data_IF_132881076375
#
_entry.id   IF_132881076375
#
_cell.length_a   1.000
_cell.length_b   1.000
_cell.length_c   1.000
_cell.angle_alpha   90.00
_cell.angle_beta   90.00
_cell.angle_gamma   90.00
#
_symmetry.space_group_name_H-M   'P 1'
#
loop_
_entity.id
_entity.type
_entity.pdbx_description
1 polymer ?
#
# COMPACT_ATOMS: atom_id res chain seq x y z
N UNK A 1 -18.29 0.08 16.21
CA UNK A 1 -18.40 0.18 14.91
C UNK A 1 -17.09 1.11 14.67
N UNK A 2 -16.02 0.25 13.92
CA UNK A 2 -14.72 0.35 14.34
C UNK A 2 -14.49 0.77 12.99
N UNK A 3 -13.71 1.86 12.31
CA UNK A 3 -14.11 2.68 11.22
C UNK A 3 -12.76 2.18 10.84
N UNK A 4 -12.84 0.98 9.79
CA UNK A 4 -11.15 1.09 9.19
C UNK A 4 -10.70 1.82 8.22
N UNK A 5 -9.56 2.52 8.16
CA UNK A 5 -9.16 2.94 6.97
C UNK A 5 -8.27 1.96 5.52
N UNK A 6 -9.20 2.22 4.48
CA UNK A 6 -8.36 1.50 3.58
C UNK A 6 -7.17 1.95 2.38
N UNK A 7 -6.66 0.83 2.48
CA UNK A 7 -4.99 1.54 1.57
C UNK A 7 -4.72 0.13 0.65
N UNK A 8 -4.94 0.46 -0.59
CA UNK A 8 -4.82 0.06 -1.82
C UNK A 8 -3.19 0.22 -1.98
N UNK A 9 -2.51 -1.04 -1.69
CA UNK A 9 -0.71 -0.80 -1.43
C UNK A 9 -0.65 -2.51 -2.90
N UNK A 10 -0.33 -1.97 -3.90
CA UNK A 10 -0.26 -2.86 -4.70
C UNK A 10 1.64 -3.04 -5.30
N UNK A 11 2.43 -4.22 -5.34
CA UNK A 11 2.08 -4.65 -6.56
C UNK A 11 1.27 -5.74 -6.80
N UNK A 12 0.70 -5.17 -8.05
CA UNK A 12 -0.78 -5.56 -9.06
C UNK A 12 -1.58 -6.29 -8.56
N UNK A 13 -2.96 -5.48 -8.08
CA UNK A 13 -4.13 -5.43 -7.60
C UNK A 13 -5.63 -6.26 -6.98
N UNK A 14 -6.37 -6.59 -5.70
CA UNK A 14 -7.42 -7.31 -4.75
C UNK A 14 -8.48 -5.74 -4.61
N UNK A 15 -9.43 -6.33 -5.01
CA UNK A 15 -10.99 -6.06 -4.47
C UNK A 15 -10.76 -4.81 -3.41
N UNK A 16 -12.16 -4.09 -3.88
CA UNK A 16 -13.42 -4.44 -2.70
C UNK A 16 -14.76 -4.76 -3.12
N UNK A 17 -15.23 -5.44 -3.36
CA UNK A 17 -16.94 -5.68 -3.15
C UNK A 17 -17.38 -5.51 -1.98
N UNK A 18 -18.41 -4.36 -1.86
CA UNK A 18 -19.70 -3.94 -1.25
C UNK A 18 -19.61 -4.15 0.63
N UNK A 19 -19.43 -3.10 1.44
CA UNK A 19 -20.56 -2.63 2.29
C UNK A 19 -20.47 -1.08 2.29
N UNK A 20 -21.62 -0.84 2.73
CA UNK A 20 -21.65 0.60 2.71
C UNK A 20 -21.13 1.59 3.98
N UNK A 21 -20.88 3.36 3.35
CA UNK A 21 -20.55 4.46 4.60
C UNK A 21 -19.27 4.79 4.95
N UNK A 22 -19.01 5.92 4.79
CA UNK A 22 -18.39 6.74 4.77
C UNK A 22 -16.47 6.42 5.50
N UNK A 23 -15.66 5.65 4.91
CA UNK A 23 -14.79 5.63 5.77
C UNK A 23 -13.44 5.87 5.51
N UNK A 24 -12.73 7.21 5.90
CA UNK A 24 -11.32 7.33 4.73
C UNK A 24 -10.66 6.47 4.12
N UNK A 25 -11.13 6.28 2.87
CA UNK A 25 -10.41 5.11 2.15
C UNK A 25 -10.01 5.29 1.13
N UNK A 26 -8.56 4.70 0.65
CA UNK A 26 -8.28 4.96 -1.00
C UNK A 26 -8.81 3.99 -1.99
N UNK A 27 -9.53 4.04 -3.25
CA UNK A 27 -8.87 3.50 -4.24
C UNK A 27 -8.38 3.37 -5.62
N UNK A 28 -7.97 4.83 -5.55
CA UNK A 28 -6.86 5.45 -6.03
C UNK A 28 -7.52 6.07 -7.82
N UNK A 29 -9.20 5.52 -7.58
CA UNK A 29 -10.00 6.00 -8.74
C UNK A 29 -10.32 7.47 -9.32
N UNK A 30 -10.72 7.63 -10.28
CA UNK A 30 -10.91 9.29 -10.55
C UNK A 30 -12.02 9.59 -9.70
N UNK A 31 -12.76 8.95 -9.37
CA UNK A 31 -14.10 9.34 -8.92
C UNK A 31 -13.88 9.74 -7.31
N UNK A 32 -12.60 9.02 -6.88
CA UNK A 32 -12.26 8.88 -5.12
C UNK A 32 -12.42 10.65 -4.97
N UNK A 33 -12.84 10.73 -3.85
CA UNK A 33 -12.53 11.86 -3.39
C UNK A 33 -11.13 12.27 -2.70
N UNK A 34 -10.57 13.58 -3.53
CA UNK A 34 -8.95 13.86 -3.30
C UNK A 34 -8.18 14.04 -2.24
N UNK A 35 -9.09 14.35 -1.31
CA UNK A 35 -9.27 14.67 -0.29
C UNK A 35 -8.97 13.85 0.62
N UNK A 36 -9.34 11.97 0.62
CA UNK A 36 -9.86 11.10 1.41
C UNK A 36 -8.20 10.22 1.08
N UNK A 37 -7.45 10.70 0.12
CA UNK A 37 -6.45 9.57 -0.12
C UNK A 37 -5.26 10.57 -0.45
N UNK A 38 -4.55 11.42 0.30
CA UNK A 38 -3.41 12.11 0.23
C UNK A 38 -2.24 11.47 0.75
N UNK A 39 -1.37 10.44 -0.31
CA UNK A 39 -0.35 9.95 -0.27
C UNK A 39 0.30 10.83 -1.40
N UNK A 40 1.82 10.28 -0.71
CA UNK A 40 2.86 11.43 -0.76
C UNK A 40 3.65 10.29 -1.07
N UNK A 41 4.54 10.09 -2.15
CA UNK A 41 6.00 9.69 -2.14
C UNK A 41 7.25 9.97 -0.99
N UNK A 42 8.21 9.37 -1.25
CA UNK A 42 9.14 9.14 -0.25
C UNK A 42 10.07 9.93 -0.91
N UNK A 43 10.73 11.08 -0.24
CA UNK A 43 11.67 11.70 -1.05
C UNK A 43 13.41 10.87 -0.62
N UNK A 44 13.75 10.39 0.26
CA UNK A 44 14.91 9.62 0.78
C UNK A 44 14.78 8.06 0.50
N UNK A 45 14.43 8.15 -1.28
CA UNK A 45 14.45 6.14 -1.63
C UNK A 45 14.88 6.68 -3.12
N UNK A 46 15.33 5.30 -3.69
CA UNK A 46 15.40 5.13 -4.75
C UNK A 46 15.17 5.62 -6.11
N UNK A 47 13.71 5.38 -6.07
CA UNK A 47 12.40 5.48 -7.14
C UNK A 47 11.68 5.51 -6.43
N UNK A 48 9.98 6.09 -7.27
CA UNK A 48 8.62 6.08 -6.63
C UNK A 48 8.10 4.81 -7.01
N UNK A 49 6.66 5.21 -6.08
CA UNK A 49 5.54 4.34 -6.90
C UNK A 49 4.77 4.75 -8.03
N UNK A 50 4.21 4.04 -8.64
CA UNK A 50 3.97 4.32 -10.49
C UNK A 50 2.08 3.82 -9.78
N UNK A 51 1.62 5.20 -10.13
CA UNK A 51 -0.06 5.01 -10.29
C UNK A 51 -0.45 3.95 -11.84
N UNK A 52 -0.79 2.77 -11.71
CA UNK A 52 -1.31 2.23 -12.82
C UNK A 52 -2.95 2.04 -13.17
N UNK A 53 -3.09 2.18 -13.79
CA UNK A 53 -4.78 2.31 -14.40
C UNK A 53 -4.87 0.91 -15.36
N UNK A 54 -5.71 -0.07 -14.61
CA UNK A 54 -5.57 -1.35 -15.62
C UNK A 54 -6.55 -1.06 -16.81
N UNK A 55 -8.08 -0.30 -16.75
CA UNK A 55 -8.92 -0.03 -17.03
C UNK A 55 -7.87 0.79 -18.66
N UNK A 56 -7.09 1.63 -18.56
CA UNK A 56 -6.10 2.26 -19.86
C UNK A 56 -5.20 1.13 -20.01
N UNK A 57 -4.92 0.13 -19.71
CA UNK A 57 -4.25 -0.57 -20.38
C UNK A 57 -4.47 -2.26 -21.19
N UNK A 58 -4.06 -1.82 -22.67
CA UNK A 58 -4.44 -2.99 -23.50
C UNK A 58 -3.90 -4.27 -22.83
N UNK A 59 -3.00 -3.91 -22.65
CA UNK A 59 -2.18 -5.50 -21.76
C UNK A 59 -3.15 -6.10 -20.38
N UNK A 60 -4.31 -5.51 -19.71
CA UNK A 60 -3.94 -6.32 -18.45
C UNK A 60 -4.75 -7.57 -18.89
N UNK A 61 -3.71 -8.60 -18.24
CA UNK A 61 -4.05 -10.23 -18.10
C UNK A 61 -5.31 -10.41 -17.03
N UNK A 62 -6.09 -11.14 -16.90
CA UNK A 62 -7.56 -11.58 -16.52
C UNK A 62 -7.17 -11.79 -14.76
N UNK A 63 -5.71 -11.80 -14.35
CA UNK A 63 -5.46 -12.18 -13.45
C UNK A 63 -5.52 -10.68 -12.36
N UNK A 64 -4.79 -9.36 -13.41
CA UNK A 64 -5.55 -8.57 -12.66
C UNK A 64 -6.64 -7.45 -12.38
N UNK A 65 -7.19 -7.15 -11.13
CA UNK A 65 -8.12 -6.55 -11.33
C UNK A 65 -8.57 -4.78 -11.97
N UNK A 66 -9.84 -5.13 -12.71
CA UNK A 66 -9.97 -3.66 -12.88
C UNK A 66 -10.53 -2.51 -11.76
N UNK A 67 -9.52 -1.24 -11.85
CA UNK A 67 -8.90 -0.18 -10.85
C UNK A 67 -7.91 0.47 -11.38
N UNK A 68 -7.77 1.11 -10.12
CA UNK A 68 -6.77 2.00 -9.91
C UNK A 68 -5.48 1.64 -8.90
N UNK A 69 -4.06 1.76 -9.14
CA UNK A 69 -3.39 1.38 -7.98
C UNK A 69 -2.19 1.84 -8.17
N UNK A 70 -1.41 1.83 -7.14
CA UNK A 70 0.13 2.20 -6.82
C UNK A 70 1.41 0.89 -7.54
N UNK A 71 2.01 0.98 -8.30
CA UNK A 71 2.80 -0.12 -8.68
C UNK A 71 4.18 0.33 -8.51
N UNK A 72 4.96 -0.75 -8.34
CA UNK A 72 6.28 -0.85 -8.88
C UNK A 72 6.60 -1.86 -9.61
N UNK A 73 7.68 -1.72 -10.50
CA UNK A 73 8.12 -2.76 -11.48
C UNK A 73 9.71 -3.24 -11.09
N UNK A 74 9.94 -4.30 -10.50
CA UNK A 74 11.20 -4.25 -10.08
C UNK A 74 11.83 -4.97 -10.70
N UNK A 75 11.59 -5.08 -12.13
CA UNK A 75 12.32 -5.37 -13.93
C UNK A 75 13.40 -4.39 -14.01
N UNK A 76 12.75 -2.99 -13.57
CA UNK A 76 13.28 -2.23 -14.32
C UNK A 76 14.76 -1.65 -13.07
N UNK A 77 14.41 -2.07 -11.52
CA UNK A 77 15.27 -1.83 -10.58
C UNK A 77 16.12 -2.44 -9.91
N UNK A 78 17.60 -2.64 -9.89
CA UNK A 78 18.59 -3.20 -9.10
C UNK A 78 18.17 -3.56 -7.96
N UNK A 79 19.00 -4.98 -7.34
CA UNK A 79 19.20 -5.45 -6.21
C UNK A 79 19.27 -4.46 -5.37
N UNK A 80 18.61 -4.53 -3.66
CA UNK A 80 18.77 -3.18 -2.74
C UNK A 80 18.19 -1.55 -3.10
N UNK A 81 17.81 -1.38 -4.15
CA UNK A 81 17.06 -0.09 -4.80
C UNK A 81 15.87 -0.31 -3.63
N UNK A 82 14.86 1.14 -3.38
CA UNK A 82 14.15 0.84 -2.53
C UNK A 82 13.35 1.95 -2.98
N UNK A 83 12.03 2.12 -2.30
CA UNK A 83 10.52 3.02 -3.07
C UNK A 83 10.15 3.12 -1.53
N UNK A 84 9.58 4.18 -1.45
CA UNK A 84 8.32 4.25 -0.20
C UNK A 84 7.14 5.11 -0.54
N UNK A 85 5.96 4.64 -0.07
CA UNK A 85 4.92 5.82 -0.02
C UNK A 85 4.18 5.73 1.07
N UNK A 86 3.83 6.85 1.23
CA UNK A 86 3.46 7.36 2.75
C UNK A 86 2.27 7.75 2.50
N UNK A 87 1.58 7.29 3.71
CA UNK A 87 0.47 7.90 3.85
C UNK A 87 0.25 9.23 4.53
N UNK A 88 -1.28 10.43 4.36
CA UNK A 88 -1.11 11.25 5.71
C UNK A 88 -0.90 10.74 6.72
N UNK A 89 -1.20 11.84 7.23
CA UNK A 89 -0.94 11.97 8.80
C UNK A 89 -2.41 11.69 9.43
N UNK A 90 -2.46 10.55 10.31
CA UNK A 90 -4.02 10.42 11.00
C UNK A 90 -3.32 10.49 12.33
N UNK A 91 -5.37 11.25 12.83
CA UNK A 91 -4.95 11.48 14.23
C UNK A 91 -6.50 11.22 14.74
N UNK A 92 -7.02 9.96 14.81
CA UNK A 92 -7.84 9.42 15.39
C UNK A 92 -8.46 9.33 16.76
N UNK A 93 -9.86 9.51 17.61
CA UNK A 93 -9.93 9.42 18.74
C UNK A 93 -10.38 8.13 19.11
N UNK A 94 -10.56 7.28 18.04
CA UNK A 94 -11.34 5.75 18.76
C UNK A 94 -10.41 4.85 17.98
N UNK A 95 -10.89 3.71 18.62
CA UNK A 95 -10.21 2.31 18.26
C UNK A 95 -10.76 2.22 16.45
N UNK A 96 -9.27 2.16 15.50
CA UNK A 96 -9.52 1.75 14.17
C UNK A 96 -8.79 1.15 13.65
N UNK A 97 -8.35 0.58 12.20
CA UNK A 97 -7.78 -0.66 12.04
C UNK A 97 -7.46 0.57 10.69
N UNK A 98 -6.19 0.05 10.15
CA UNK A 98 -5.48 0.54 8.47
C UNK A 98 -5.88 -1.06 7.79
N UNK A 99 -6.37 -1.74 6.76
CA UNK A 99 -6.74 -2.24 5.88
C UNK A 99 -5.72 -1.78 4.80
N UNK A 100 -5.02 -2.86 4.20
CA UNK A 100 -4.68 -2.88 3.06
C UNK A 100 -4.44 -4.64 2.06
N UNK A 101 -4.54 -4.42 0.51
CA UNK A 101 -4.19 -5.50 -0.26
C UNK A 101 -3.05 -5.44 -0.70
N UNK A 102 -2.47 -6.28 -1.09
CA UNK A 102 -0.96 -6.40 -2.09
C UNK A 102 -1.15 -8.18 -2.64
N UNK A 103 -0.26 -8.03 -3.83
CA UNK A 103 0.00 -9.45 -4.16
C UNK A 103 1.51 -9.10 -5.11
N UNK A 104 2.14 -9.85 -4.88
CA UNK A 104 3.48 -10.19 -4.95
C UNK A 104 3.73 -11.45 -5.94
N UNK A 105 4.32 -11.07 -6.93
CA UNK A 105 4.38 -11.99 -7.99
C UNK A 105 5.80 -12.10 -9.23
N UNK A 106 6.44 -12.85 -9.48
CA UNK A 106 7.52 -13.20 -10.38
C UNK A 106 7.12 -14.43 -10.95
N UNK A 107 7.85 -14.12 -12.39
CA UNK A 107 7.75 -15.25 -13.35
C UNK A 107 8.43 -16.03 -13.49
N UNK A 108 9.72 -15.41 -12.83
CA UNK A 108 10.75 -16.53 -12.89
C UNK A 108 11.74 -17.06 -12.02
N UNK A 109 10.25 -17.12 -11.02
CA UNK A 109 11.35 -17.62 -9.78
C UNK A 109 11.67 -17.30 -9.01
N UNK A 110 12.82 -15.97 -9.07
CA UNK A 110 13.08 -14.84 -8.64
C UNK A 110 12.27 -13.99 -7.18
N UNK A 111 12.60 -13.62 -6.48
CA UNK A 111 11.90 -12.32 -5.92
C UNK A 111 11.71 -11.15 -6.26
N UNK A 112 10.26 -10.83 -6.15
CA UNK A 112 9.91 -10.03 -7.09
C UNK A 112 10.04 -8.47 -5.77
N UNK A 113 11.08 -8.96 -4.82
CA UNK A 113 11.11 -7.79 -3.82
C UNK A 113 10.55 -8.12 -2.42
N UNK A 114 10.82 -7.60 -1.41
CA UNK A 114 10.23 -7.45 0.08
C UNK A 114 9.33 -6.18 -0.05
N UNK A 115 8.17 -6.39 0.87
CA UNK A 115 7.44 -4.71 0.97
C UNK A 115 7.21 -5.02 2.66
N UNK A 116 7.36 -3.98 3.16
CA UNK A 116 7.31 -3.69 4.83
C UNK A 116 6.25 -2.62 4.64
N UNK A 117 5.88 -2.42 5.99
CA UNK A 117 4.98 -1.64 6.71
C UNK A 117 5.36 -1.13 8.23
N UNK A 118 5.82 0.11 8.19
CA UNK A 118 6.39 1.03 9.31
C UNK A 118 5.31 2.16 9.46
N UNK A 119 5.11 1.88 10.77
CA UNK A 119 4.59 3.17 11.35
C UNK A 119 5.56 4.31 12.22
N UNK A 120 5.15 5.57 12.21
CA UNK A 120 5.96 6.67 12.61
C UNK A 120 4.70 7.19 13.70
N UNK A 121 4.93 6.99 14.99
CA UNK A 121 4.42 8.18 15.94
C UNK A 121 4.87 9.58 15.96
N UNK A 122 4.22 10.52 16.09
CA UNK A 122 4.57 11.94 16.24
C UNK A 122 5.75 12.60 15.68
N UNK A 123 5.77 11.93 14.21
CA UNK A 123 7.43 12.28 13.78
C UNK A 123 8.78 11.69 14.41
N UNK A 124 8.45 10.71 14.75
CA UNK A 124 9.44 10.05 15.69
C UNK A 124 10.33 9.14 14.54
N UNK A 125 11.15 8.36 15.59
CA UNK A 125 11.57 7.65 14.32
C UNK A 125 10.51 6.14 13.91
N UNK A 126 10.97 5.95 12.41
CA UNK A 126 9.84 4.88 11.74
C UNK A 126 10.38 3.75 12.11
N UNK A 127 10.95 3.41 13.24
CA UNK A 127 11.68 1.83 14.14
C UNK A 127 11.58 0.70 13.27
N UNK A 128 11.17 -0.51 13.74
CA UNK A 128 11.14 -1.38 12.92
C UNK A 128 9.67 -1.82 12.54
N UNK A 129 9.79 -2.55 11.10
CA UNK A 129 8.47 -2.99 10.64
C UNK A 129 7.32 -3.49 11.18
N UNK A 130 6.48 -2.97 11.30
CA UNK A 130 4.91 -3.54 11.72
C UNK A 130 4.40 -4.58 11.08
N UNK A 131 4.61 -4.98 9.84
CA UNK A 131 4.50 -6.14 8.88
C UNK A 131 5.39 -5.94 7.98
N UNK A 132 5.62 -7.68 7.52
CA UNK A 132 6.67 -7.26 6.11
C UNK A 132 5.79 -8.52 5.88
N UNK A 133 6.77 -8.61 4.37
CA UNK A 133 6.45 -10.07 3.72
C UNK A 133 7.47 -9.90 2.54
N UNK A 134 8.19 -11.17 1.97
CA UNK A 134 9.17 -11.20 1.09
C UNK A 134 8.42 -12.62 -0.12
N UNK A 135 9.36 -12.04 -0.90
CA UNK A 135 9.16 -13.61 -2.22
C UNK A 135 8.03 -13.58 -2.50
N UNK A 136 7.62 -13.87 -3.93
CA UNK A 136 6.73 -14.40 -4.47
C UNK A 136 5.02 -15.12 -3.42
N UNK A 137 4.39 -14.50 -3.24
CA UNK A 137 2.85 -15.00 -3.22
C UNK A 137 2.00 -15.75 -4.02
N UNK A 138 2.05 -15.79 -4.95
CA UNK A 138 1.63 -16.83 -6.37
C UNK A 138 0.65 -15.58 -6.85
N UNK A 139 -0.04 -15.83 -7.93
CA UNK A 139 -0.88 -14.97 -8.83
C UNK A 139 -2.09 -15.00 -7.95
N UNK A 140 -1.92 -14.20 -6.93
CA UNK A 140 -3.45 -14.12 -5.79
C UNK A 140 -2.71 -12.58 -5.22
N UNK A 141 -3.82 -12.83 -4.15
CA UNK A 141 -4.12 -11.17 -4.16
C UNK A 141 -4.58 -11.60 -2.51
N UNK A 142 -3.73 -10.70 -1.61
CA UNK A 142 -3.67 -10.74 0.23
C UNK A 142 -4.48 -9.72 0.64
N UNK A 143 -4.75 -9.60 1.77
CA UNK A 143 -5.67 -9.17 2.68
C UNK A 143 -4.62 -8.70 3.51
N UNK A 144 -4.29 -7.77 4.43
CA UNK A 144 -3.72 -7.51 5.17
C UNK A 144 -4.98 -6.00 6.13
N UNK A 145 -4.98 -6.40 7.45
CA UNK A 145 -5.74 -5.91 8.71
C UNK A 145 -4.43 -5.51 9.76
N UNK A 146 -4.19 -4.00 10.16
CA UNK A 146 -3.21 -3.73 10.78
C UNK A 146 -4.25 -3.00 12.14
N UNK A 147 -4.50 -3.40 13.30
CA UNK A 147 -5.02 -2.30 14.44
C UNK A 147 -4.14 -1.77 14.95
N UNK A 148 -4.89 -0.22 14.95
CA UNK A 148 -3.74 0.74 15.25
C UNK A 148 -4.24 0.93 16.69
N UNK A 149 -3.88 1.44 17.92
CA UNK A 149 -3.96 1.94 19.13
C UNK A 149 -2.93 3.16 19.09
N UNK A 150 -2.79 3.64 18.56
CA UNK A 150 -2.81 5.43 18.48
C UNK A 150 -3.54 6.08 17.96
N UNK A 151 -3.88 7.15 19.29
CA UNK A 151 -5.14 8.02 19.64
C UNK A 151 -4.56 9.57 19.82
N UNK A 152 -5.35 10.48 19.62
CA UNK A 152 -5.32 11.94 19.98
C UNK A 152 -4.66 11.99 21.03
N UNK A 153 -4.33 12.74 21.42
CA UNK A 153 -3.26 13.55 20.74
C UNK A 153 -1.79 13.68 19.75
N UNK A 154 -1.59 12.01 20.34
CA UNK A 154 -0.90 11.50 19.27
C UNK A 154 -1.15 11.27 17.53
N UNK A 155 -0.44 11.81 16.67
CA UNK A 155 -0.70 11.19 15.62
C UNK A 155 0.22 10.36 14.89
N UNK A 156 -0.31 9.45 13.82
CA UNK A 156 0.80 8.73 13.01
C UNK A 156 0.39 8.65 11.51
N UNK A 157 2.11 7.99 11.27
CA UNK A 157 2.07 8.47 9.77
C UNK A 157 1.97 6.67 8.84
N UNK A 158 1.61 5.88 8.50
CA UNK A 158 1.95 4.54 7.76
C UNK A 158 2.62 5.11 6.83
N UNK A 159 3.92 3.93 6.39
CA UNK A 159 4.78 3.98 5.98
C UNK A 159 4.63 2.77 4.68
N UNK A 160 5.31 2.72 3.12
CA UNK A 160 5.09 1.31 2.95
C UNK A 160 6.19 1.24 2.28
N UNK A 161 7.13 0.68 2.21
CA UNK A 161 8.39 0.27 1.81
C UNK A 161 8.50 -1.07 0.75
N UNK A 162 8.78 -0.65 -0.13
CA UNK A 162 9.32 -1.92 -1.13
C UNK A 162 11.09 -2.06 -1.15
N UNK A 163 11.70 -3.17 -1.25
CA UNK A 163 13.26 -3.23 -1.51
C UNK A 163 13.45 -4.56 -2.43
N UNK A 164 14.29 -4.34 -3.50
CA UNK A 164 14.15 -5.55 -4.45
C UNK A 164 15.07 -5.96 -4.13
N UNK A 165 14.73 -7.84 -4.19
CA UNK A 165 15.49 -8.73 -3.79
C UNK A 165 16.02 -9.21 -5.07
N UNK A 166 17.34 -9.84 -5.03
CA UNK A 166 18.01 -10.95 -6.09
C UNK A 166 16.92 -12.26 -6.07
#
# INVERSE_FOLDING_TARGET
MNTCAFLLILAVQIHADSVEGPTAGCTFDEDSDPSLCEFSQGEEDDFDWQLFRAHASPHSTSDLLRGSYMMVNSSQHAAGQRAQLLLQTLSENDTHCVQFSYFLYSRDGHSPGALRVYVRVNGGPLGIPVWNVSGSRGRQWHQVELAVSTFWPNEYQGHWKTTQLH
#
